data_IF_338385729899
#
_entry.id   IF_338385729899
#
_cell.length_a   1.000
_cell.length_b   1.000
_cell.length_c   1.000
_cell.angle_alpha   90.00
_cell.angle_beta   90.00
_cell.angle_gamma   90.00
#
_symmetry.space_group_name_H-M   'P 1'
#
loop_
_entity.id
_entity.type
_entity.pdbx_description
1 polymer ?
#
# COMPACT_ATOMS: atom_id res chain seq x y z
N UNK A 1 -8.09 -13.84 -7.19
CA UNK A 1 -7.38 -13.60 -8.27
C UNK A 1 -5.59 -13.99 -7.47
N UNK A 2 -4.91 -13.66 -9.34
CA UNK A 2 -3.97 -13.88 -9.22
C UNK A 2 -3.45 -11.91 -9.87
N UNK A 3 -2.33 -11.03 -9.27
CA UNK A 3 -2.34 -9.27 -10.16
C UNK A 3 -1.45 -9.21 -11.20
N UNK A 4 -1.93 -10.31 -11.87
CA UNK A 4 -1.13 -10.73 -13.26
C UNK A 4 -0.82 -9.15 -13.97
N UNK A 5 -1.96 -8.09 -13.58
CA UNK A 5 -1.60 -7.23 -14.43
C UNK A 5 -0.80 -5.88 -13.96
N UNK A 6 -0.34 -6.40 -12.68
CA UNK A 6 1.04 -5.53 -11.64
C UNK A 6 2.56 -6.11 -12.20
N UNK A 7 2.51 -7.27 -12.90
CA UNK A 7 3.50 -7.75 -13.69
C UNK A 7 4.39 -6.85 -14.60
N UNK A 8 4.11 -5.74 -15.05
CA UNK A 8 4.65 -4.66 -15.86
C UNK A 8 5.12 -3.87 -15.09
N UNK A 9 4.99 -3.50 -13.43
CA UNK A 9 5.23 -2.64 -12.27
C UNK A 9 6.29 -3.14 -11.43
N UNK A 10 6.26 -4.82 -11.69
CA UNK A 10 7.41 -5.29 -11.03
C UNK A 10 8.55 -4.56 -10.54
N UNK A 11 8.62 -4.34 -9.34
CA UNK A 11 10.13 -3.61 -8.71
C UNK A 11 10.22 -2.55 -9.02
N UNK A 12 9.05 -1.39 -9.63
CA UNK A 12 8.96 -0.13 -9.89
C UNK A 12 8.25 1.09 -8.83
N UNK A 13 8.49 1.86 -8.80
CA UNK A 13 8.13 2.81 -7.62
C UNK A 13 6.91 3.08 -8.09
N UNK A 14 5.84 3.54 -7.59
CA UNK A 14 4.68 3.95 -8.75
C UNK A 14 3.80 4.70 -7.38
N UNK A 15 2.39 5.62 -8.23
CA UNK A 15 1.86 5.65 -7.25
C UNK A 15 0.53 4.81 -6.94
N UNK A 16 0.41 5.15 -5.69
CA UNK A 16 -0.77 3.87 -4.96
C UNK A 16 -1.95 4.76 -4.82
N UNK A 17 -3.15 4.55 -5.11
CA UNK A 17 -4.47 5.55 -4.41
C UNK A 17 -5.62 4.34 -3.63
N UNK A 18 -6.26 4.33 -3.07
CA UNK A 18 -7.27 3.64 -2.68
C UNK A 18 -8.27 3.76 -1.43
N UNK A 19 -9.51 3.46 -1.28
CA UNK A 19 -9.96 3.99 0.05
C UNK A 19 -9.63 2.74 1.42
N UNK A 20 -8.95 3.43 2.81
CA UNK A 20 -8.60 2.64 3.61
C UNK A 20 -9.80 2.02 4.24
N UNK A 21 -9.99 0.92 4.01
CA UNK A 21 -10.94 0.44 4.74
C UNK A 21 -11.06 -0.28 6.49
N UNK A 22 -9.83 -1.47 6.28
CA UNK A 22 -9.82 -1.55 7.95
C UNK A 22 -8.02 -1.09 8.38
N UNK A 23 -7.85 -0.91 9.54
CA UNK A 23 -6.35 -1.10 10.47
C UNK A 23 -6.41 -2.19 11.45
N UNK A 24 -5.71 -2.90 11.48
CA UNK A 24 -5.37 -4.15 12.45
C UNK A 24 -4.50 -4.72 13.22
N UNK A 25 -4.10 -4.95 13.81
CA UNK A 25 -3.08 -5.57 14.42
C UNK A 25 -2.91 -7.01 14.12
N UNK A 26 -1.97 -7.60 13.98
CA UNK A 26 -1.39 -8.96 13.44
C UNK A 26 -1.78 -9.88 14.66
N UNK A 27 -1.05 -9.43 15.57
CA UNK A 27 -0.86 -10.00 17.09
C UNK A 27 -1.40 -8.72 18.08
N UNK A 28 -2.20 -8.92 19.22
CA UNK A 28 -2.00 -8.10 20.12
C UNK A 28 -1.32 -7.98 20.69
N UNK A 29 -0.15 -8.79 21.31
CA UNK A 29 0.49 -9.06 22.29
C UNK A 29 1.66 -8.15 22.23
N UNK A 30 2.17 -7.69 20.81
CA UNK A 30 3.11 -7.02 20.20
C UNK A 30 3.02 -5.35 19.65
N UNK A 31 1.58 -5.19 20.19
CA UNK A 31 1.06 -3.98 19.79
C UNK A 31 2.61 -2.57 19.95
N UNK A 32 2.74 -2.87 21.42
CA UNK A 32 3.75 -1.61 21.60
C UNK A 32 5.23 -1.76 21.45
N UNK A 33 5.46 -2.60 20.98
CA UNK A 33 6.83 -2.99 19.75
C UNK A 33 6.41 -2.02 18.68
N UNK A 34 7.17 -0.66 18.48
CA UNK A 34 7.01 -0.09 17.65
C UNK A 34 8.00 -0.23 16.02
N UNK A 35 8.94 -0.96 16.75
CA UNK A 35 9.69 -1.68 14.97
C UNK A 35 9.25 -2.92 14.44
N UNK A 36 8.18 -3.49 14.98
CA UNK A 36 8.04 -4.81 14.15
C UNK A 36 6.54 -4.92 13.35
N UNK A 37 6.57 -5.51 12.17
CA UNK A 37 5.75 -5.45 11.08
C UNK A 37 4.70 -6.44 11.89
N UNK A 38 3.25 -5.42 12.46
CA UNK A 38 2.84 -6.54 12.94
C UNK A 38 1.13 -5.31 12.68
N UNK A 39 0.93 -4.57 11.64
CA UNK A 39 0.04 -3.71 11.29
C UNK A 39 -0.50 -4.02 9.98
N UNK A 40 -1.52 -4.49 10.03
CA UNK A 40 -2.16 -4.75 8.74
C UNK A 40 -3.20 -3.25 8.20
N UNK A 41 -3.23 -2.93 6.70
CA UNK A 41 -4.06 -2.17 6.47
C UNK A 41 -4.85 -2.48 5.18
N UNK A 42 -5.93 -2.77 5.14
CA UNK A 42 -7.01 -3.06 3.93
C UNK A 42 -7.12 -1.82 3.18
N UNK A 43 -6.54 -1.82 1.83
CA UNK A 43 -6.88 -1.03 0.79
C UNK A 43 -7.78 -1.27 -0.36
N UNK A 44 -9.20 -0.97 -0.66
CA UNK A 44 -9.94 -1.19 -1.48
C UNK A 44 -10.29 -0.29 -2.35
N UNK A 45 -10.83 -0.75 -3.58
CA UNK A 45 -10.68 0.39 -4.74
C UNK A 45 -9.64 0.46 -5.26
N UNK A 46 -8.67 0.12 -5.27
CA UNK A 46 -7.40 0.87 -5.40
C UNK A 46 -6.96 0.37 -6.78
N UNK A 47 -6.18 2.21 -7.14
CA UNK A 47 -5.56 2.06 -8.46
C UNK A 47 -4.05 1.81 -7.57
N UNK A 48 -2.67 1.29 -9.07
CA UNK A 48 -1.44 1.21 -8.71
C UNK A 48 -0.84 1.48 -10.19
N UNK A 49 -0.33 2.56 -9.98
CA UNK A 49 0.13 3.07 -11.44
C UNK A 49 -0.97 2.73 -12.64
N UNK A 50 -1.96 4.08 -12.10
CA UNK A 50 -3.23 3.38 -13.22
C UNK A 50 -4.06 2.08 -13.41
N UNK A 51 -3.55 0.84 -13.23
CA UNK A 51 -3.82 -0.23 -12.86
C UNK A 51 -5.10 -0.44 -11.93
N UNK A 52 -6.07 -0.47 -12.42
CA UNK A 52 -7.00 -1.02 -10.92
C UNK A 52 -7.14 -2.87 -10.64
N UNK A 53 -7.29 -2.67 -9.09
CA UNK A 53 -7.41 -3.87 -8.81
C UNK A 53 -8.78 -4.12 -7.03
N UNK A 54 -9.20 -4.85 -7.00
CA UNK A 54 -10.59 -4.76 -5.81
C UNK A 54 -9.56 -4.57 -5.27
N UNK A 55 -8.80 -5.19 -4.10
CA UNK A 55 -8.07 -4.75 -3.07
C UNK A 55 -6.65 -4.92 -2.58
N UNK A 56 -5.56 -4.64 -1.70
CA UNK A 56 -4.53 -5.15 -1.41
C UNK A 56 -4.37 -4.78 0.44
N UNK A 57 -3.73 -6.11 0.77
CA UNK A 57 -3.64 -5.48 2.33
C UNK A 57 -1.72 -5.39 2.39
N UNK A 58 -1.46 -3.68 2.65
CA UNK A 58 -0.56 -3.49 3.49
C UNK A 58 -0.06 -4.09 4.54
N UNK A 59 1.59 -4.46 5.01
CA UNK A 59 1.99 -4.73 6.36
C UNK A 59 3.05 -3.47 6.91
N UNK A 60 2.83 -3.30 7.67
CA UNK A 60 3.61 -2.09 8.38
C UNK A 60 3.59 -1.89 9.71
N UNK A 61 5.10 -1.25 10.28
CA UNK A 61 5.11 -1.23 11.65
C UNK A 61 4.11 -0.65 12.42
N UNK A 62 4.02 -1.27 13.61
CA UNK A 62 2.93 -0.62 14.64
C UNK A 62 3.19 0.75 14.50
N UNK A 63 4.39 1.38 14.62
CA UNK A 63 4.38 2.82 14.95
C UNK A 63 3.43 3.73 13.79
N UNK A 64 2.93 3.15 12.76
CA UNK A 64 1.95 3.66 11.90
C UNK A 64 0.51 3.05 12.14
N UNK A 65 0.56 2.55 13.07
CA UNK A 65 -1.05 2.32 13.49
C UNK A 65 -1.76 3.54 13.35
N UNK A 66 -1.76 4.49 14.11
CA UNK A 66 -2.27 5.49 15.11
C UNK A 66 -2.55 6.37 13.27
N UNK A 67 -1.46 7.02 12.67
CA UNK A 67 -1.59 7.30 11.38
C UNK A 67 -2.42 6.73 10.45
N UNK A 68 -2.01 5.28 9.78
CA UNK A 68 -3.63 4.53 9.36
C UNK A 68 -4.64 4.60 9.60
N UNK A 69 -5.11 4.28 11.26
CA UNK A 69 -6.48 4.96 11.78
C UNK A 69 -7.00 5.91 11.69
N UNK A 70 -6.30 6.94 12.08
CA UNK A 70 -6.70 8.42 11.64
C UNK A 70 -7.58 8.61 10.31
N UNK A 71 -7.04 7.57 8.93
CA UNK A 71 -7.07 8.06 7.78
C UNK A 71 -8.51 6.74 7.05
N UNK A 72 -8.82 6.34 7.78
CA UNK A 72 -9.97 5.10 8.31
C UNK A 72 -11.29 5.69 7.27
N UNK A 73 -11.48 4.76 6.47
CA UNK A 73 -12.50 5.37 5.23
C UNK A 73 -11.93 6.40 3.98
N UNK A 74 -11.00 7.22 4.49
CA UNK A 74 -10.12 8.25 3.60
C UNK A 74 -10.09 7.52 2.55
N UNK A 75 -9.97 8.34 1.58
CA UNK A 75 -9.02 8.30 -0.13
C UNK A 75 -7.73 8.21 0.37
N UNK A 76 -6.67 7.31 0.30
CA UNK A 76 -5.44 7.90 0.59
C UNK A 76 -4.99 7.81 -0.39
N UNK A 77 -3.87 8.44 -0.52
CA UNK A 77 -2.51 7.90 -2.00
C UNK A 77 -0.97 8.60 -1.14
N UNK A 78 -0.19 7.01 -2.15
CA UNK A 78 1.47 7.27 -1.60
C UNK A 78 2.33 6.74 -2.96
N UNK A 79 2.93 6.77 -2.66
CA UNK A 79 4.51 6.03 -3.58
C UNK A 79 4.77 4.31 -2.88
N UNK A 80 4.38 3.79 -3.74
CA UNK A 80 5.05 2.50 -3.11
C UNK A 80 5.84 1.59 -4.33
N UNK A 81 6.35 0.51 -3.86
CA UNK A 81 7.36 -0.68 -4.79
C UNK A 81 6.26 -1.48 -4.87
N UNK A 82 6.12 -2.28 -6.02
CA UNK A 82 5.44 -3.45 -6.73
C UNK A 82 6.70 -4.51 -6.18
N UNK A 83 6.03 -4.97 -5.02
CA UNK A 83 7.05 -6.55 -4.87
C UNK A 83 6.15 -7.85 -5.30
N UNK A 84 7.20 -8.61 -5.94
CA UNK A 84 6.54 -10.25 -6.04
C UNK A 84 6.72 -10.76 -4.75
N UNK A 85 5.59 -11.71 -4.31
CA UNK A 85 5.87 -12.60 -4.03
C UNK A 85 5.47 -14.02 -4.26
N UNK A 86 5.72 -15.09 -3.47
CA UNK A 86 5.02 -16.47 -3.50
C UNK A 86 4.29 -17.01 -3.04
N UNK A 87 2.79 -17.39 -3.52
CA UNK A 87 1.66 -17.86 -2.70
C UNK A 87 1.91 -19.37 -2.49
N UNK A 88 1.65 -20.28 -1.88
CA UNK A 88 1.28 -21.65 -1.67
C UNK A 88 -0.11 -21.84 -2.24
N UNK A 89 -0.50 -22.70 -3.67
CA UNK A 89 -1.73 -22.70 -3.39
C UNK A 89 -2.31 -24.32 -2.35
N UNK A 90 -3.51 -24.29 -2.94
CA UNK A 90 -4.13 -25.73 -2.56
C UNK A 90 -3.83 -27.06 -3.40
N UNK A 91 -3.56 -26.71 -4.49
CA UNK A 91 -2.63 -27.82 -5.02
C UNK A 91 -1.19 -27.79 -4.92
N UNK A 92 -0.55 -27.72 -3.64
CA UNK A 92 0.98 -27.87 -3.44
C UNK A 92 1.97 -26.76 -4.33
N UNK A 93 1.09 -26.38 -5.55
CA UNK A 93 1.89 -25.30 -6.40
C UNK A 93 2.53 -23.91 -5.61
N UNK A 94 3.55 -23.66 -6.45
CA UNK A 94 3.53 -22.17 -5.93
C UNK A 94 3.27 -21.01 -7.39
N UNK A 95 2.57 -20.16 -7.02
CA UNK A 95 2.20 -18.56 -7.84
C UNK A 95 2.98 -17.77 -7.10
N UNK A 96 3.64 -17.07 -8.39
CA UNK A 96 3.99 -15.56 -8.31
C UNK A 96 2.49 -14.54 -8.15
N UNK A 97 2.63 -13.90 -7.13
CA UNK A 97 1.78 -12.75 -6.81
C UNK A 97 2.69 -11.14 -6.28
N UNK A 98 1.48 -9.96 -6.40
CA UNK A 98 2.30 -9.17 -6.21
C UNK A 98 1.79 -8.32 -5.39
N UNK A 99 2.51 -7.82 -3.81
CA UNK A 99 2.25 -7.03 -2.87
C UNK A 99 2.91 -6.06 -3.16
N UNK A 100 2.50 -4.75 -2.25
CA UNK A 100 2.81 -2.90 -2.65
C UNK A 100 4.01 -3.03 -0.89
N UNK A 101 4.86 -2.69 -1.44
CA UNK A 101 6.03 -2.15 0.09
C UNK A 101 5.81 -0.74 0.07
N UNK A 102 5.40 0.61 0.96
CA UNK A 102 5.24 1.54 0.85
C UNK A 102 6.31 2.32 0.92
N UNK A 103 6.78 3.82 0.56
CA UNK A 103 7.95 4.36 0.41
C UNK A 103 8.00 5.60 0.94
N UNK A 104 6.21 6.11 1.10
CA UNK A 104 6.16 7.15 1.26
C UNK A 104 5.13 7.42 2.42
N UNK A 105 5.33 8.67 3.21
CA UNK A 105 3.92 8.77 3.85
C UNK A 105 2.70 8.60 3.77
N UNK A 106 1.91 7.73 4.30
CA UNK A 106 0.23 7.40 3.87
C UNK A 106 -0.46 9.11 3.93
N UNK A 107 -1.23 9.27 3.49
CA UNK A 107 -2.06 10.80 3.63
C UNK A 107 -3.33 10.63 2.39
N UNK A 108 -3.54 11.56 3.09
CA UNK A 108 -5.45 11.63 2.04
C UNK A 108 -4.56 12.31 0.48
N UNK A 109 -5.89 11.89 -0.10
CA UNK A 109 -5.40 11.92 -2.03
C UNK A 109 -5.19 13.90 -2.32
N UNK A 110 -6.04 14.24 -1.47
CA UNK A 110 -6.27 16.08 -1.67
C UNK A 110 -4.81 16.32 -1.24
N UNK A 111 -4.46 16.19 0.65
CA UNK A 111 -2.53 16.33 0.22
C UNK A 111 -1.57 15.86 -0.72
N UNK A 112 -1.85 14.74 -1.40
CA UNK A 112 -0.61 14.03 -2.08
C UNK A 112 -1.17 14.93 -2.96
N UNK A 113 -2.07 15.23 -3.70
CA UNK A 113 -2.18 16.19 -4.68
C UNK A 113 -1.53 17.64 -4.73
N UNK A 114 -1.60 17.93 -3.41
CA UNK A 114 -1.37 19.66 -3.18
C UNK A 114 0.17 19.66 -2.66
N UNK A 115 0.75 18.44 -2.19
CA UNK A 115 2.29 18.31 -2.06
C UNK A 115 3.13 17.89 -2.96
N UNK A 116 2.48 17.72 -4.47
CA UNK A 116 3.00 17.72 -5.21
C UNK A 116 4.36 18.55 -5.89
N UNK A 117 5.48 17.99 -5.54
CA UNK A 117 7.05 18.84 -5.68
C UNK A 117 6.85 19.08 -7.19
N UNK A 118 6.09 19.67 -7.98
CA UNK A 118 6.04 20.09 -9.23
C UNK A 118 5.18 21.28 -9.55
N UNK A 119 5.66 22.08 -9.11
CA UNK A 119 6.26 23.27 -9.57
C UNK A 119 7.13 23.67 -9.87
N UNK A 120 7.84 22.99 -10.93
CA UNK A 120 9.21 23.75 -11.54
C UNK A 120 8.69 24.76 -12.15
N UNK A 121 9.24 25.91 -11.45
CA UNK A 121 9.50 27.12 -12.37
C UNK A 121 9.60 26.65 -13.73
N UNK A 122 8.78 27.48 -14.21
CA UNK A 122 9.47 27.44 -15.94
C UNK A 122 10.94 28.15 -15.61
N UNK A 123 11.86 27.57 -16.53
CA UNK A 123 13.11 27.86 -17.38
C UNK A 123 12.63 28.00 -18.53
N UNK A 124 12.22 29.44 -18.78
CA UNK A 124 12.42 30.60 -19.88
C UNK A 124 13.92 29.95 -20.64
#
# INVERSE_FOLDING_TARGET
MARTSLKAMKNKTVTISGTLKKVEYKNQIDKHDTSIDNVKILLVDVSVGGVQIDHVWLYERNKYYDLANDLKNEKVKFRGVVKPYVKRTKSQLFREDYGIERKSTLMTAEKFNQEKPFKKMGSV
#
